data_IF_469021729357
#
_entry.id   IF_469021729357
#
_cell.length_a   1.000
_cell.length_b   1.000
_cell.length_c   1.000
_cell.angle_alpha   90.00
_cell.angle_beta   90.00
_cell.angle_gamma   90.00
#
_symmetry.space_group_name_H-M   'P 1'
#
loop_
_entity.id
_entity.type
_entity.pdbx_description
1 polymer ?
#
# COMPACT_ATOMS: atom_id res chain seq x y z
N UNK A 1 24.81 -31.02 23.96
CA UNK A 1 24.41 -30.36 22.65
C UNK A 1 22.84 -30.39 21.90
N UNK A 2 21.87 -30.03 23.44
CA UNK A 2 20.51 -30.15 22.70
C UNK A 2 19.95 -28.95 23.90
N UNK A 3 19.87 -27.48 22.89
CA UNK A 3 18.59 -27.10 23.12
C UNK A 3 18.94 -25.72 23.01
N UNK A 4 18.33 -25.13 21.77
CA UNK A 4 18.41 -24.00 20.75
C UNK A 4 17.02 -23.83 20.14
N UNK A 5 16.35 -25.30 19.78
CA UNK A 5 15.44 -24.49 18.36
C UNK A 5 13.82 -24.78 19.23
N UNK A 6 13.82 -24.68 20.72
CA UNK A 6 12.43 -24.66 21.25
C UNK A 6 12.51 -22.84 21.90
N UNK A 7 12.98 -21.91 21.84
CA UNK A 7 13.15 -20.64 21.63
C UNK A 7 12.70 -20.10 20.84
N UNK A 8 12.54 -20.22 19.50
CA UNK A 8 11.97 -19.33 18.12
C UNK A 8 10.79 -19.71 17.80
N UNK A 9 10.23 -20.88 18.37
CA UNK A 9 8.91 -21.23 18.30
C UNK A 9 8.24 -20.52 19.49
N UNK A 10 8.29 -20.28 20.49
CA UNK A 10 7.79 -19.48 21.56
C UNK A 10 7.76 -17.98 21.49
N UNK A 11 8.62 -17.39 20.93
CA UNK A 11 8.44 -15.86 20.58
C UNK A 11 7.36 -15.25 19.70
N UNK A 12 7.48 -16.01 18.57
CA UNK A 12 6.63 -16.49 17.55
C UNK A 12 4.94 -16.64 17.96
N UNK A 13 4.74 -17.56 18.42
CA UNK A 13 3.25 -18.04 19.04
C UNK A 13 3.50 -16.83 20.11
N UNK A 14 3.58 -16.28 21.08
CA UNK A 14 3.61 -15.49 21.95
C UNK A 14 3.54 -13.95 21.34
N UNK A 15 3.94 -13.58 20.40
CA UNK A 15 3.69 -12.52 19.13
C UNK A 15 2.58 -12.60 18.58
N UNK A 16 2.11 -13.81 18.24
CA UNK A 16 0.86 -14.07 17.07
C UNK A 16 -0.44 -14.21 18.05
N UNK A 17 -0.33 -14.63 19.26
CA UNK A 17 -1.51 -14.81 20.40
C UNK A 17 -1.93 -13.45 20.65
N UNK A 18 -0.34 -12.36 21.02
CA UNK A 18 -0.66 -11.38 22.26
C UNK A 18 -1.07 -10.43 20.66
N UNK A 19 -1.01 -10.32 19.55
CA UNK A 19 -1.90 -9.76 18.39
C UNK A 19 -2.85 -10.14 17.92
N UNK A 20 -3.53 -11.09 18.43
CA UNK A 20 -4.98 -11.64 18.57
C UNK A 20 -5.65 -11.30 19.70
N UNK A 21 -5.12 -11.32 20.77
CA UNK A 21 -5.67 -10.62 21.89
C UNK A 21 -5.89 -9.13 21.81
N UNK A 22 -4.93 -8.01 21.17
CA UNK A 22 -4.70 -7.07 21.08
C UNK A 22 -6.09 -6.65 20.30
N UNK A 23 -6.30 -7.37 19.12
CA UNK A 23 -7.33 -7.39 17.71
C UNK A 23 -8.99 -7.09 18.79
N UNK A 24 -8.79 -8.17 19.74
CA UNK A 24 -10.02 -8.20 20.57
C UNK A 24 -10.35 -7.28 21.14
N UNK A 25 -9.33 -6.72 22.05
CA UNK A 25 -9.08 -5.82 23.04
C UNK A 25 -9.54 -4.45 22.81
N UNK A 26 -8.66 -4.13 21.46
CA UNK A 26 -8.83 -2.87 20.48
C UNK A 26 -10.15 -2.84 19.91
N UNK A 27 -11.23 -3.92 19.35
CA UNK A 27 -12.66 -4.31 19.23
C UNK A 27 -13.84 -3.45 19.74
N UNK A 28 -13.05 -3.42 21.50
CA UNK A 28 -13.45 -3.54 22.59
C UNK A 28 -13.39 -2.24 23.03
N UNK A 29 -12.88 -1.57 22.14
CA UNK A 29 -12.25 0.01 22.78
C UNK A 29 -11.33 0.02 23.36
N UNK A 30 -10.15 -0.86 23.42
CA UNK A 30 -8.91 -0.74 24.28
C UNK A 30 -8.04 0.13 23.58
N UNK A 31 -7.91 1.26 23.35
CA UNK A 31 -7.13 2.69 22.50
C UNK A 31 -5.48 2.03 22.73
N UNK A 32 -5.28 1.49 23.87
CA UNK A 32 -3.86 1.03 24.18
C UNK A 32 -3.19 -0.50 23.39
N UNK A 33 -4.06 -1.07 23.25
CA UNK A 33 -4.22 -2.03 22.28
C UNK A 33 -4.07 -1.94 20.83
N UNK A 34 -5.09 -0.75 20.29
CA UNK A 34 -5.08 -0.50 18.88
C UNK A 34 -3.74 0.43 18.93
N UNK A 35 -2.83 0.99 19.69
CA UNK A 35 -1.75 1.66 19.58
C UNK A 35 -0.87 0.75 19.44
N UNK A 36 -0.77 -0.70 20.04
CA UNK A 36 -0.03 -1.60 19.75
C UNK A 36 0.16 -1.99 18.38
N UNK A 37 -1.43 -2.07 17.48
CA UNK A 37 -1.96 -2.49 16.26
C UNK A 37 -1.29 -1.54 15.49
N UNK A 38 -1.18 -0.45 15.76
CA UNK A 38 -0.94 0.90 14.95
C UNK A 38 0.68 1.45 14.52
N UNK A 39 0.89 1.06 15.94
CA UNK A 39 2.59 0.96 15.81
C UNK A 39 3.35 -0.47 14.81
N UNK A 40 2.86 -2.11 15.01
CA UNK A 40 3.26 -3.33 14.31
C UNK A 40 3.07 -2.87 12.52
N UNK A 41 2.27 -1.84 12.49
CA UNK A 41 1.39 -1.87 10.48
C UNK A 41 1.91 -0.64 9.85
N UNK A 42 2.14 0.38 10.85
CA UNK A 42 1.71 2.20 10.47
C UNK A 42 3.51 2.14 9.22
N UNK A 43 4.34 1.68 9.47
CA UNK A 43 5.30 1.60 8.46
C UNK A 43 5.01 1.04 6.96
N UNK A 44 4.47 -0.03 7.48
CA UNK A 44 4.05 -0.90 5.96
C UNK A 44 2.78 0.10 5.01
N UNK A 45 1.93 0.69 5.76
CA UNK A 45 0.72 1.27 5.29
C UNK A 45 1.26 2.72 4.75
N UNK A 46 2.08 3.01 5.57
CA UNK A 46 2.66 4.31 5.17
C UNK A 46 3.51 4.00 3.68
N UNK A 47 4.62 3.01 3.60
CA UNK A 47 4.89 2.33 2.51
C UNK A 47 4.22 2.54 1.37
N UNK A 48 2.88 1.56 1.42
CA UNK A 48 1.91 1.52 0.86
C UNK A 48 1.34 2.80 0.23
N UNK A 49 0.83 3.68 0.86
CA UNK A 49 0.51 4.89 0.84
C UNK A 49 1.33 5.92 -0.40
N UNK A 50 2.58 5.88 0.67
CA UNK A 50 3.81 7.03 -0.43
C UNK A 50 3.99 6.49 -1.96
N UNK A 51 4.14 4.94 -1.92
CA UNK A 51 4.35 4.58 -3.25
C UNK A 51 2.89 4.81 -4.04
N UNK A 52 1.76 4.63 -3.82
CA UNK A 52 0.44 4.80 -4.70
C UNK A 52 0.27 6.49 -4.79
N UNK A 53 0.42 7.52 -4.00
CA UNK A 53 0.14 8.51 -4.20
C UNK A 53 0.90 9.69 -3.74
N UNK A 54 2.50 9.61 -4.04
CA UNK A 54 3.28 10.14 -3.43
C UNK A 54 3.74 10.71 -2.10
N UNK A 55 5.06 11.52 -1.94
CA UNK A 55 4.57 11.41 -0.25
C UNK A 55 4.27 12.60 0.26
N UNK A 56 3.15 13.65 -0.50
CA UNK A 56 2.33 14.60 0.01
C UNK A 56 1.31 14.41 0.62
N UNK A 57 0.97 13.08 0.24
CA UNK A 57 -0.44 12.70 0.86
C UNK A 57 -0.44 11.30 1.73
N UNK A 58 0.86 10.83 1.78
CA UNK A 58 1.34 9.42 2.68
C UNK A 58 1.16 9.68 3.99
N UNK A 59 1.32 11.02 4.67
CA UNK A 59 0.81 11.36 5.89
C UNK A 59 -0.51 11.30 6.35
N UNK A 60 -1.22 11.75 5.89
CA UNK A 60 -2.77 12.33 5.72
C UNK A 60 -4.03 11.16 5.76
N UNK A 61 -3.33 10.26 4.45
CA UNK A 61 -4.08 8.62 3.85
C UNK A 61 -3.47 7.56 5.20
N UNK A 62 -2.46 8.30 5.29
CA UNK A 62 -2.50 6.83 6.62
C UNK A 62 -2.56 6.92 7.61
N UNK A 63 -3.06 7.83 8.52
CA UNK A 63 -3.65 8.44 9.61
C UNK A 63 -5.23 8.13 9.21
N UNK A 64 -5.86 8.57 7.97
CA UNK A 64 -7.39 8.17 8.03
C UNK A 64 -7.55 7.14 7.58
N UNK A 65 -6.65 5.67 7.01
CA UNK A 65 -6.70 4.36 6.98
C UNK A 65 -6.50 4.08 9.08
N UNK A 66 -6.14 4.45 9.81
CA UNK A 66 -6.15 3.88 10.89
C UNK A 66 -7.49 4.45 11.56
N UNK A 67 -7.67 5.62 11.14
CA UNK A 67 -9.14 6.23 11.73
C UNK A 67 -10.03 5.18 11.06
N UNK A 68 -10.54 4.91 10.33
CA UNK A 68 -11.50 3.75 9.38
C UNK A 68 -11.24 2.74 10.00
N UNK A 69 -9.99 2.26 10.22
CA UNK A 69 -9.57 0.70 11.04
C UNK A 69 -10.13 0.56 11.89
N UNK A 70 -10.05 1.69 12.68
CA UNK A 70 -10.45 1.84 14.28
C UNK A 70 -11.76 1.67 14.11
N UNK A 71 -12.77 2.45 13.64
CA UNK A 71 -14.03 2.71 13.39
C UNK A 71 -14.90 1.10 12.96
N UNK A 72 -14.00 0.78 11.59
CA UNK A 72 -14.65 -0.42 11.26
C UNK A 72 -13.83 -2.20 11.92
N UNK A 73 -12.84 -1.87 13.05
CA UNK A 73 -12.69 -2.75 13.87
C UNK A 73 -13.60 -3.83 14.42
N UNK A 74 -15.00 -3.11 14.98
CA UNK A 74 -15.94 -4.28 15.11
C UNK A 74 -16.90 -4.99 14.57
N UNK A 75 -16.08 -4.85 12.68
CA UNK A 75 -16.66 -5.77 11.83
C UNK A 75 -15.87 -6.83 11.79
N UNK A 76 -14.69 -6.80 12.05
CA UNK A 76 -13.52 -7.80 12.11
C UNK A 76 -13.97 -9.37 12.42
N UNK A 77 -14.51 -10.23 11.47
CA UNK A 77 -15.04 -11.83 12.61
C UNK A 77 -14.00 -12.77 12.84
N UNK A 78 -12.38 -12.43 12.02
CA UNK A 78 -11.11 -13.57 12.46
C UNK A 78 -10.92 -14.70 11.52
N UNK A 79 -11.77 -14.14 10.54
CA UNK A 79 -11.61 -15.30 8.86
C UNK A 79 -10.78 -14.94 8.34
N UNK A 80 -9.87 -13.87 8.61
CA UNK A 80 -8.28 -13.62 8.05
C UNK A 80 -7.27 -13.18 9.27
N UNK A 81 -6.29 -13.14 9.10
CA UNK A 81 -5.05 -12.40 10.07
C UNK A 81 -5.77 -10.77 9.62
N UNK A 82 -5.44 -10.19 11.05
CA UNK A 82 -6.15 -8.78 11.00
C UNK A 82 -5.04 -7.84 9.71
N UNK A 83 -3.88 -8.62 9.75
CA UNK A 83 -3.04 -7.79 8.55
C UNK A 83 -3.13 -7.67 7.09
N UNK A 84 -4.16 -8.98 7.19
CA UNK A 84 -5.27 -9.13 5.84
C UNK A 84 -6.17 -8.03 5.36
N UNK A 85 -6.60 -7.54 6.28
CA UNK A 85 -7.92 -7.05 6.66
C UNK A 85 -7.64 -5.81 6.70
N UNK A 86 -6.96 -5.31 7.31
CA UNK A 86 -5.93 -4.08 7.35
C UNK A 86 -5.71 -3.31 6.03
N UNK A 87 -4.75 -4.24 5.37
CA UNK A 87 -3.89 -4.64 3.96
C UNK A 87 -4.93 -4.41 3.01
N UNK A 88 -5.87 -4.52 2.80
CA UNK A 88 -7.45 -4.90 2.33
C UNK A 88 -8.02 -3.34 1.98
N UNK A 89 -8.16 -3.21 3.50
CA UNK A 89 -8.63 -1.85 3.75
C UNK A 89 -8.18 -0.99 3.66
N UNK A 90 -6.72 -0.70 3.78
CA UNK A 90 -5.87 0.18 2.74
C UNK A 90 -5.41 0.85 1.68
N UNK A 91 -5.34 -0.28 0.78
CA UNK A 91 -5.86 -0.21 -0.30
C UNK A 91 -7.00 0.20 -1.44
N UNK A 92 -7.80 -0.27 -0.83
CA UNK A 92 -9.23 0.32 -0.98
C UNK A 92 -9.35 2.05 -0.69
N UNK A 93 -8.97 2.88 0.33
CA UNK A 93 -8.84 3.98 0.67
C UNK A 93 -7.89 4.65 -0.37
N UNK A 94 -6.78 3.83 -0.71
CA UNK A 94 -5.45 4.79 -1.24
C UNK A 94 -6.34 4.57 -2.94
N UNK A 95 -6.88 3.55 -3.29
CA UNK A 95 -7.92 3.86 -4.79
C UNK A 95 -8.47 4.83 -5.13
N UNK A 96 -9.49 5.01 -3.37
CA UNK A 96 -10.32 5.76 -3.65
C UNK A 96 -9.95 7.32 -3.54
N UNK A 97 -8.95 7.89 -2.84
CA UNK A 97 -8.12 8.62 -2.78
C UNK A 97 -7.88 9.36 -4.29
N UNK A 98 -7.25 8.07 -4.97
CA UNK A 98 -6.32 8.78 -6.21
C UNK A 98 -7.60 8.82 -7.00
N UNK A 99 -8.33 8.25 -7.08
CA UNK A 99 -9.56 8.65 -7.90
C UNK A 99 -10.26 9.57 -7.76
N UNK A 100 -10.22 10.10 -6.55
CA UNK A 100 -10.57 11.49 -6.49
C UNK A 100 -9.70 12.74 -6.52
N UNK A 101 -8.56 12.13 -6.10
CA UNK A 101 -7.51 13.53 -6.98
C UNK A 101 -7.21 13.15 -8.36
N UNK A 102 -7.51 12.50 -9.26
CA UNK A 102 -7.72 12.55 -10.62
C UNK A 102 -8.93 13.59 -11.03
N UNK A 103 -10.07 13.11 -10.73
CA UNK A 103 -11.38 14.26 -10.68
C UNK A 103 -11.28 15.62 -10.54
N UNK A 104 -10.64 15.50 -9.12
CA UNK A 104 -10.10 17.42 -8.78
C UNK A 104 -9.14 18.10 -10.27
N UNK A 105 -8.10 17.15 -10.28
CA UNK A 105 -7.12 17.31 -11.62
C UNK A 105 -7.88 17.72 -13.47
N UNK A 106 -8.20 16.92 -13.62
CA UNK A 106 -9.66 16.56 -14.51
C UNK A 106 -10.46 18.10 -14.61
N UNK A 107 -11.27 18.35 -13.49
CA UNK A 107 -11.72 19.70 -12.78
C UNK A 107 -11.28 21.14 -13.19
N UNK A 108 -9.64 20.92 -13.00
CA UNK A 108 -8.71 22.05 -12.55
C UNK A 108 -8.34 22.18 -14.71
N UNK A 109 -8.47 21.71 -15.54
CA UNK A 109 -7.84 21.47 -16.58
C UNK A 109 -8.95 21.18 -17.54
N UNK A 110 -9.47 21.57 -18.30
CA UNK A 110 -10.13 22.22 -19.23
C UNK A 110 -9.45 22.16 -20.58
N UNK A 111 -8.75 21.36 -20.99
CA UNK A 111 -8.14 20.63 -22.28
C UNK A 111 -7.93 18.96 -22.18
N UNK A 112 -8.29 18.07 -23.01
CA UNK A 112 -8.58 16.91 -23.14
C UNK A 112 -7.21 16.51 -23.93
N UNK A 113 -6.51 16.47 -23.80
CA UNK A 113 -5.34 15.63 -23.88
C UNK A 113 -4.15 15.96 -23.59
N UNK A 114 -3.42 15.57 -22.20
CA UNK A 114 -1.90 15.12 -21.72
C UNK A 114 -1.48 14.06 -21.65
N UNK A 115 -1.37 13.25 -21.86
CA UNK A 115 -0.11 12.11 -22.03
C UNK A 115 1.28 13.09 -21.84
N UNK A 116 1.68 13.27 -20.35
CA UNK A 116 2.31 14.17 -20.42
C UNK A 116 3.45 12.86 -20.25
N UNK A 117 5.12 12.39 -21.34
CA UNK A 117 6.29 12.66 -20.88
C UNK A 117 6.86 13.33 -19.84
N UNK A 118 6.90 13.35 -19.09
CA UNK A 118 8.02 14.29 -17.85
C UNK A 118 9.27 13.34 -17.68
N UNK A 119 10.64 13.99 -18.61
CA UNK A 119 12.15 12.96 -18.35
C UNK A 119 12.53 13.93 -17.25
N UNK A 120 12.75 13.74 -16.25
CA UNK A 120 13.71 14.46 -15.05
C UNK A 120 14.65 13.57 -14.56
N UNK A 121 16.30 14.14 -14.27
CA UNK A 121 17.35 13.33 -14.01
C UNK A 121 17.24 12.85 -12.81
N UNK A 122 18.17 11.61 -12.72
CA UNK A 122 18.86 10.77 -11.74
C UNK A 122 20.42 11.59 -11.14
N UNK A 123 19.82 12.45 -9.48
CA UNK A 123 21.15 11.98 -8.67
C UNK A 123 21.16 10.81 -8.06
N UNK A 124 22.07 10.14 -7.93
CA UNK A 124 22.59 8.83 -7.03
C UNK A 124 22.09 9.09 -5.92
N UNK A 125 21.12 8.67 -4.82
CA UNK A 125 20.79 7.82 -3.11
C UNK A 125 20.97 6.98 -3.13
N UNK A 126 21.35 6.39 -2.16
CA UNK A 126 21.54 5.08 -1.58
C UNK A 126 20.17 4.02 -2.72
N UNK A 127 20.46 2.78 -2.66
CA UNK A 127 19.95 2.38 -3.58
C UNK A 127 18.35 1.95 -3.61
N UNK A 128 17.94 2.13 -2.40
CA UNK A 128 16.57 1.72 -1.80
C UNK A 128 15.24 2.98 -2.23
N UNK A 129 16.67 4.03 -1.84
CA UNK A 129 15.81 5.67 -1.97
C UNK A 129 15.51 5.84 -3.84
N UNK A 130 16.62 5.15 -4.29
CA UNK A 130 17.13 5.16 -5.80
C UNK A 130 15.43 4.63 -6.37
N UNK A 131 15.07 3.27 -5.86
CA UNK A 131 14.30 2.81 -6.18
C UNK A 131 12.37 3.46 -6.24
N UNK A 132 12.51 3.94 -4.49
CA UNK A 132 11.30 4.48 -3.93
C UNK A 132 11.14 5.50 -4.52
N UNK A 133 12.03 6.75 -5.19
CA UNK A 133 11.78 7.66 -5.78
C UNK A 133 11.54 7.19 -7.07
N UNK A 134 12.37 6.44 -8.26
CA UNK A 134 12.05 6.00 -9.27
C UNK A 134 10.36 5.25 -9.72
N UNK A 135 9.73 4.78 -8.45
CA UNK A 135 8.19 3.94 -8.29
C UNK A 135 7.88 5.98 -8.49
N UNK A 136 7.86 6.46 -7.43
CA UNK A 136 7.39 7.88 -7.80
C UNK A 136 7.37 8.84 -8.53
N UNK A 137 8.42 8.38 -9.74
CA UNK A 137 8.50 8.92 -11.04
C UNK A 137 7.33 8.37 -11.96
N UNK A 138 6.87 7.13 -12.08
CA UNK A 138 6.03 6.36 -12.95
C UNK A 138 4.84 7.16 -13.51
N UNK A 139 4.50 7.37 -14.45
CA UNK A 139 3.00 7.83 -14.51
C UNK A 139 1.64 7.06 -13.94
N UNK A 140 0.57 7.42 -13.14
CA UNK A 140 -0.29 7.11 -12.46
C UNK A 140 -0.86 5.48 -12.64
N UNK A 141 -1.27 5.23 -13.58
CA UNK A 141 -1.87 4.06 -14.08
C UNK A 141 -0.80 2.81 -14.24
N UNK A 142 0.52 3.37 -14.58
CA UNK A 142 1.96 2.25 -14.64
C UNK A 142 2.16 2.23 -12.96
N UNK A 143 1.99 2.97 -12.16
CA UNK A 143 2.39 3.44 -10.51
C UNK A 143 1.52 2.27 -9.97
N UNK A 144 0.30 2.31 -10.47
CA UNK A 144 -0.53 1.15 -9.11
C UNK A 144 -0.52 -0.08 -9.68
N UNK A 145 -0.42 -0.03 -11.00
CA UNK A 145 -0.63 -1.59 -11.39
C UNK A 145 0.83 -2.14 -10.99
N UNK A 146 2.37 -1.60 -10.95
CA UNK A 146 3.22 -1.99 -10.89
C UNK A 146 3.27 -2.05 -9.31
N UNK A 147 2.62 -1.47 -8.25
CA UNK A 147 2.44 -1.35 -6.61
C UNK A 147 2.07 -2.72 -6.16
N UNK A 148 0.71 -2.94 -7.09
CA UNK A 148 -0.36 -3.68 -6.66
C UNK A 148 -0.02 -5.27 -7.29
N UNK A 149 1.08 -5.50 -7.84
CA UNK A 149 1.25 -6.42 -8.91
C UNK A 149 2.97 -7.36 -8.09
N UNK A 150 3.74 -6.09 -8.53
CA UNK A 150 4.88 -6.50 -8.48
C UNK A 150 5.76 -6.62 -6.90
N UNK A 151 4.95 -5.44 -6.10
CA UNK A 151 5.17 -4.86 -4.66
C UNK A 151 4.31 -5.63 -3.95
N UNK A 152 2.61 -5.97 -3.99
CA UNK A 152 1.73 -6.53 -2.95
C UNK A 152 1.15 -7.91 -3.73
N UNK A 153 1.53 -8.43 -4.79
CA UNK A 153 1.61 -9.72 -4.86
C UNK A 153 -0.08 -9.98 -6.15
N UNK A 154 -0.66 -8.71 -6.03
CA UNK A 154 -1.78 -9.08 -6.93
C UNK A 154 -1.95 -9.68 -8.28
N UNK A 155 -2.44 -10.18 -8.17
CA UNK A 155 -2.64 -10.95 -9.93
C UNK A 155 -3.69 -10.10 -11.03
N UNK A 156 -3.25 -9.58 -12.33
CA UNK A 156 -4.03 -8.71 -13.08
C UNK A 156 -5.33 -8.64 -12.74
N UNK A 157 -5.71 -9.50 -12.82
CA UNK A 157 -7.50 -10.37 -12.96
C UNK A 157 -7.83 -9.68 -11.49
N UNK A 158 -7.54 -9.42 -10.33
CA UNK A 158 -7.80 -9.00 -9.17
C UNK A 158 -7.61 -7.13 -9.42
N UNK A 159 -6.52 -6.77 -9.82
CA UNK A 159 -6.44 -5.28 -10.05
C UNK A 159 -6.95 -4.89 -10.74
N UNK A 160 -7.35 -5.30 -11.87
CA UNK A 160 -8.70 -5.20 -13.43
C UNK A 160 -10.17 -4.92 -12.43
N UNK A 161 -10.40 -5.59 -11.45
CA UNK A 161 -11.28 -5.58 -10.83
C UNK A 161 -11.40 -4.24 -10.08
N UNK A 162 -10.39 -4.22 -9.13
CA UNK A 162 -10.09 -3.20 -8.05
C UNK A 162 -9.80 -1.69 -9.21
N UNK A 163 -9.51 -1.55 -10.28
CA UNK A 163 -9.08 -0.20 -10.60
C UNK A 163 -10.33 0.02 -11.88
N UNK A 164 -11.09 -1.58 -11.98
CA UNK A 164 -12.45 -0.52 -13.21
C UNK A 164 -11.66 -0.89 -14.48
N UNK A 165 -10.39 -1.09 -14.94
CA UNK A 165 -9.93 -1.87 -15.76
C UNK A 165 -10.31 -3.09 -16.53
N UNK A 166 -9.75 -2.99 -17.99
CA UNK A 166 -9.57 -4.31 -18.69
C UNK A 166 -8.44 -5.01 -18.26
N UNK A 167 -8.14 -6.35 -18.03
CA UNK A 167 -6.94 -7.37 -17.71
C UNK A 167 -6.15 -7.05 -18.33
N UNK A 168 -6.19 -6.94 -20.14
CA UNK A 168 -5.16 -6.46 -20.79
C UNK A 168 -4.62 -5.16 -20.57
N UNK A 169 -5.30 -4.33 -20.17
CA UNK A 169 -4.56 -2.75 -19.67
C UNK A 169 -3.85 -2.71 -18.50
N UNK A 170 -3.84 -3.65 -17.33
CA UNK A 170 -3.13 -4.25 -16.21
C UNK A 170 -1.88 -4.79 -16.95
N UNK A 171 -2.15 -5.69 -17.98
CA UNK A 171 -0.43 -6.01 -18.56
C UNK A 171 0.48 -5.04 -18.81
N UNK A 172 -0.48 -4.16 -20.02
CA UNK A 172 0.34 -3.30 -20.77
C UNK A 172 0.81 -2.09 -19.86
N UNK A 173 0.31 -1.63 -18.37
CA UNK A 173 0.45 -0.58 -17.67
C UNK A 173 1.93 -1.38 -17.02
N UNK A 174 1.64 -2.68 -16.36
CA UNK A 174 3.08 -3.06 -15.83
C UNK A 174 4.10 -3.34 -16.88
N UNK A 175 4.04 -4.02 -18.22
CA UNK A 175 4.98 -3.47 -19.29
C UNK A 175 6.04 -2.39 -19.07
N UNK A 176 5.28 -1.56 -19.23
CA UNK A 176 4.96 0.04 -19.34
C UNK A 176 6.22 0.60 -17.88
N UNK A 177 5.63 0.22 -16.89
CA UNK A 177 6.34 0.30 -15.85
C UNK A 177 7.26 0.00 -15.60
N UNK A 178 7.85 -1.44 -15.80
CA UNK A 178 8.88 -2.17 -15.65
C UNK A 178 10.28 -1.81 -16.53
N UNK A 179 9.67 -1.18 -18.19
CA UNK A 179 10.44 -0.88 -19.09
C UNK A 179 10.80 0.71 -18.50
N UNK A 180 10.37 1.57 -17.90
CA UNK A 180 10.93 2.94 -17.53
C UNK A 180 11.44 2.83 -16.14
N UNK A 181 11.24 1.93 -15.50
CA UNK A 181 12.22 1.88 -14.02
C UNK A 181 13.43 1.20 -14.46
N UNK A 182 13.69 0.23 -15.60
CA UNK A 182 14.55 -0.19 -16.28
C UNK A 182 15.68 1.09 -16.86
N UNK A 183 15.27 1.93 -17.24
CA UNK A 183 15.60 2.85 -18.06
C UNK A 183 16.06 3.90 -16.69
N UNK A 184 15.33 4.21 -15.89
CA UNK A 184 15.83 5.45 -14.59
C UNK A 184 16.90 4.55 -13.75
N UNK A 185 16.88 3.16 -13.31
CA UNK A 185 17.68 2.62 -12.10
C UNK A 185 19.00 1.68 -13.33
N UNK A 186 18.99 1.71 -14.47
CA UNK A 186 20.02 1.28 -15.39
C UNK A 186 21.31 2.00 -16.40
#
# INVERSE_FOLDING_TARGET
MTSAVATLTGEAIETRAGRSTDVALAAAGDGSAFERIYRAHVARIHSLTRRMLGTDMADEVTQDIFVRAWLKLGTFRGESAFSTWLHRLAINIVIERRRSLALCRERTIDDPTVLELATVPAARADLRVDVEHAIEQLPPGAREVFVLHDVEGYKHREIAEMLEVATGTSKRQLHRARLLLREQLG
#
